data_IF_057658979379
#
_entry.id   IF_057658979379
#
_cell.length_a   1.000
_cell.length_b   1.000
_cell.length_c   1.000
_cell.angle_alpha   90.00
_cell.angle_beta   90.00
_cell.angle_gamma   90.00
#
_symmetry.space_group_name_H-M   'P 1'
#
loop_
_entity.id
_entity.type
_entity.pdbx_description
1 polymer ?
#
# COMPACT_ATOMS: atom_id res chain seq x y z
N UNK A 1 84.13 -37.90 -44.26
CA UNK A 1 82.97 -38.00 -44.89
C UNK A 1 82.14 -37.75 -44.16
N UNK A 2 81.41 -37.04 -43.48
CA UNK A 2 81.18 -36.54 -42.41
C UNK A 2 79.60 -35.73 -42.22
N UNK A 3 78.66 -36.68 -41.49
CA UNK A 3 77.33 -36.14 -41.79
C UNK A 3 76.79 -36.06 -40.59
N UNK A 4 76.43 -34.56 -41.13
CA UNK A 4 75.84 -33.64 -39.83
C UNK A 4 74.27 -34.24 -39.98
N UNK A 5 73.51 -34.06 -38.59
CA UNK A 5 72.27 -34.06 -38.23
C UNK A 5 71.87 -32.89 -38.13
N UNK A 6 70.85 -32.39 -38.24
CA UNK A 6 70.07 -30.86 -37.83
C UNK A 6 69.44 -31.46 -36.18
N UNK A 7 69.50 -30.26 -35.50
CA UNK A 7 68.91 -30.50 -34.15
C UNK A 7 67.22 -29.74 -34.66
N UNK A 8 66.61 -30.37 -33.79
CA UNK A 8 64.89 -30.25 -33.98
C UNK A 8 64.62 -29.04 -32.45
N UNK A 9 64.24 -28.13 -32.94
CA UNK A 9 64.00 -26.73 -32.25
C UNK A 9 62.37 -26.42 -31.76
N UNK A 10 62.04 -27.88 -30.41
CA UNK A 10 60.59 -27.74 -29.75
C UNK A 10 60.94 -25.33 -29.19
N UNK A 11 59.91 -25.42 -30.35
CA UNK A 11 58.98 -24.37 -30.11
C UNK A 11 57.89 -24.28 -29.10
N UNK A 12 58.29 -23.80 -27.59
CA UNK A 12 57.22 -23.75 -26.40
C UNK A 12 55.81 -22.69 -27.10
N UNK A 13 54.91 -22.84 -26.96
CA UNK A 13 53.90 -22.35 -27.43
C UNK A 13 53.87 -21.76 -25.84
N UNK A 14 53.19 -20.69 -25.50
CA UNK A 14 52.55 -20.15 -23.83
C UNK A 14 51.75 -20.44 -23.66
N UNK A 15 51.05 -21.03 -22.46
CA UNK A 15 50.06 -21.44 -21.79
C UNK A 15 49.44 -20.26 -21.29
N UNK A 16 48.03 -19.87 -21.83
CA UNK A 16 47.44 -19.06 -21.71
C UNK A 16 46.54 -19.29 -21.00
N UNK A 17 46.78 -18.95 -19.39
CA UNK A 17 45.86 -19.09 -18.42
C UNK A 17 44.61 -18.36 -18.39
N UNK A 18 43.90 -18.95 -18.88
CA UNK A 18 42.02 -18.23 -18.35
C UNK A 18 41.89 -17.49 -17.02
N UNK A 19 41.94 -16.59 -16.83
CA UNK A 19 41.54 -16.68 -15.56
C UNK A 19 40.04 -16.40 -15.54
N UNK A 20 39.30 -17.18 -14.88
CA UNK A 20 37.97 -17.60 -14.68
C UNK A 20 37.59 -16.45 -13.51
N UNK A 21 36.76 -15.37 -14.32
CA UNK A 21 36.16 -15.04 -13.48
C UNK A 21 35.22 -15.44 -12.62
N UNK A 22 34.90 -15.76 -11.60
CA UNK A 22 33.55 -15.84 -10.78
C UNK A 22 33.08 -14.49 -10.18
N UNK A 23 31.89 -14.21 -11.51
CA UNK A 23 31.46 -12.70 -10.41
C UNK A 23 30.48 -13.46 -9.30
N UNK A 24 30.86 -13.76 -8.30
CA UNK A 24 30.23 -13.73 -6.78
C UNK A 24 28.24 -13.21 -7.32
N UNK A 25 27.36 -13.75 -7.52
CA UNK A 25 26.08 -12.62 -7.40
C UNK A 25 25.75 -12.59 -5.87
N UNK A 26 25.98 -11.51 -5.28
CA UNK A 26 25.65 -11.29 -4.29
C UNK A 26 24.41 -10.54 -4.15
N UNK A 27 23.57 -10.93 -4.57
CA UNK A 27 22.37 -10.25 -4.82
C UNK A 27 21.00 -11.29 -4.31
N UNK A 28 21.00 -12.76 -4.33
CA UNK A 28 19.97 -13.84 -4.17
C UNK A 28 19.32 -13.58 -2.59
N UNK A 29 20.15 -13.31 -1.48
CA UNK A 29 20.11 -13.58 -0.05
C UNK A 29 19.65 -12.38 0.73
N UNK A 30 20.11 -11.18 -0.11
CA UNK A 30 19.66 -9.98 0.82
C UNK A 30 18.61 -9.64 1.29
N UNK A 31 17.94 -9.73 2.34
CA UNK A 31 16.75 -9.24 3.21
C UNK A 31 16.79 -8.14 3.25
N UNK A 32 15.16 -7.06 2.89
CA UNK A 32 15.16 -6.15 3.36
C UNK A 32 15.30 -5.94 5.00
N UNK A 33 14.51 -4.32 5.72
CA UNK A 33 14.13 -4.50 6.82
C UNK A 33 12.91 -3.37 7.12
N UNK A 34 12.57 -3.51 8.33
CA UNK A 34 11.64 -2.77 8.86
C UNK A 34 12.00 -1.30 9.66
N UNK A 35 11.96 -0.58 9.77
CA UNK A 35 11.90 0.38 10.99
C UNK A 35 10.98 1.70 11.13
N UNK A 36 10.56 1.80 12.37
CA UNK A 36 9.39 2.38 13.24
C UNK A 36 10.19 3.39 14.17
N UNK A 37 9.58 4.64 13.77
CA UNK A 37 10.28 5.83 13.73
C UNK A 37 8.59 6.92 13.90
N UNK A 38 8.85 8.53 14.40
CA UNK A 38 7.94 9.33 14.53
C UNK A 38 8.66 10.64 13.12
N UNK A 39 7.37 10.79 12.89
CA UNK A 39 7.45 12.21 11.53
C UNK A 39 6.67 13.23 13.01
N UNK A 40 7.09 14.20 12.88
CA UNK A 40 6.29 15.68 13.15
C UNK A 40 5.83 16.51 12.25
N UNK A 41 4.01 16.70 12.53
CA UNK A 41 3.23 17.28 12.28
C UNK A 41 3.41 18.51 12.21
N UNK A 42 3.33 19.74 11.58
CA UNK A 42 2.34 21.10 12.29
C UNK A 42 1.12 21.14 11.73
N UNK A 43 0.81 20.26 10.74
CA UNK A 43 -1.05 20.44 11.06
C UNK A 43 -1.63 19.83 12.09
N UNK A 44 -1.21 18.63 12.65
CA UNK A 44 -1.66 17.80 14.16
C UNK A 44 -1.19 18.23 15.15
N UNK A 45 -0.52 19.27 15.00
CA UNK A 45 0.24 19.89 16.00
C UNK A 45 1.23 18.36 17.38
N UNK A 46 1.41 17.45 16.56
CA UNK A 46 1.96 16.32 17.40
C UNK A 46 2.99 15.67 16.37
N UNK A 47 3.66 14.66 17.23
CA UNK A 47 4.61 13.37 16.26
C UNK A 47 3.20 12.00 16.24
N UNK A 48 3.10 11.70 15.03
CA UNK A 48 2.93 11.03 14.27
C UNK A 48 4.04 9.45 14.11
N UNK A 49 3.32 8.01 14.28
CA UNK A 49 4.16 7.03 15.01
C UNK A 49 4.01 6.39 12.87
N UNK A 50 5.29 6.15 12.28
CA UNK A 50 4.92 5.14 11.29
C UNK A 50 6.17 3.91 11.16
N UNK A 51 5.77 3.14 10.64
CA UNK A 51 7.17 2.10 9.96
C UNK A 51 6.97 2.20 8.32
N UNK A 52 8.40 2.10 8.17
CA UNK A 52 8.77 1.95 6.90
C UNK A 52 9.45 0.35 6.63
N UNK A 53 9.46 -0.05 5.24
CA UNK A 53 9.96 -1.41 4.93
C UNK A 53 10.45 -1.20 4.18
N UNK A 54 11.56 -1.35 3.75
CA UNK A 54 12.70 -0.92 3.04
C UNK A 54 13.53 -2.02 2.24
N UNK A 55 13.56 -2.16 0.98
CA UNK A 55 14.07 -3.26 0.15
C UNK A 55 15.72 -3.63 0.66
N UNK A 56 16.45 -4.63 0.19
CA UNK A 56 17.40 -5.16 0.36
C UNK A 56 18.77 -3.76 -0.08
N UNK A 57 17.94 -3.40 -1.31
CA UNK A 57 18.98 -2.52 -2.00
C UNK A 57 19.39 -1.05 -1.79
N UNK A 58 18.12 -0.72 -0.35
CA UNK A 58 18.28 0.61 0.01
C UNK A 58 19.47 0.68 0.66
N UNK A 59 20.21 0.24 1.32
CA UNK A 59 21.30 0.59 1.69
C UNK A 59 22.26 0.22 1.42
N UNK A 60 22.47 -0.45 0.21
CA UNK A 60 23.47 -0.85 -1.14
C UNK A 60 23.45 0.34 -1.76
N UNK A 61 22.45 0.81 -2.94
CA UNK A 61 22.75 1.73 -4.05
C UNK A 61 21.78 2.83 -2.93
N UNK A 62 22.60 4.22 -3.06
CA UNK A 62 22.16 4.99 -2.27
C UNK A 62 21.55 5.86 -3.33
N UNK A 63 21.29 5.71 -4.85
CA UNK A 63 21.12 6.54 -5.91
C UNK A 63 20.10 5.58 -6.43
N UNK A 64 18.84 4.43 -6.31
CA UNK A 64 18.48 3.95 -6.23
C UNK A 64 17.19 4.93 -5.64
N UNK A 65 16.15 5.12 -6.81
CA UNK A 65 14.52 5.41 -5.92
C UNK A 65 13.52 4.41 -6.27
N UNK A 66 12.70 4.27 -5.56
CA UNK A 66 11.47 3.50 -5.59
C UNK A 66 10.23 3.57 -5.77
N UNK A 67 9.88 3.06 -6.39
CA UNK A 67 7.99 2.77 -6.17
C UNK A 67 7.76 3.41 -4.65
N UNK A 68 6.86 3.67 -4.23
CA UNK A 68 5.93 3.59 -2.84
C UNK A 68 4.72 3.47 -3.01
N UNK A 69 4.55 2.68 -1.69
CA UNK A 69 3.24 2.09 -1.16
C UNK A 69 2.83 2.10 -0.09
N UNK A 70 1.45 3.11 0.23
CA UNK A 70 0.94 3.49 1.62
C UNK A 70 -0.04 2.45 1.97
N UNK A 71 0.26 2.06 3.05
CA UNK A 71 -0.55 1.23 3.91
C UNK A 71 -1.34 1.79 4.82
N UNK A 72 -2.43 1.36 5.20
CA UNK A 72 -3.30 2.73 6.04
C UNK A 72 -3.78 0.79 6.75
N UNK A 73 -3.42 1.13 7.95
CA UNK A 73 -4.07 -0.08 8.99
C UNK A 73 -5.76 -0.25 9.22
N UNK A 74 -6.19 -1.33 9.79
CA UNK A 74 -7.53 -1.33 9.99
C UNK A 74 -8.02 -0.52 11.43
N UNK A 75 -9.30 -0.41 11.81
CA UNK A 75 -10.01 -0.04 13.12
C UNK A 75 -9.22 -0.38 14.64
N UNK A 76 -8.73 0.23 15.41
CA UNK A 76 -7.82 -0.58 16.69
C UNK A 76 -6.63 -1.26 16.25
N UNK A 77 -6.07 -0.95 15.03
CA UNK A 77 -4.36 -1.47 14.87
C UNK A 77 -3.84 0.30 14.76
N UNK A 78 -2.51 -0.45 14.42
CA UNK A 78 -1.43 0.75 14.22
C UNK A 78 -0.10 0.57 13.62
N UNK A 79 0.52 1.22 13.26
CA UNK A 79 1.99 1.06 12.26
C UNK A 79 2.39 0.22 12.01
N UNK A 80 2.44 -0.63 12.65
CA UNK A 80 3.03 -1.78 13.33
C UNK A 80 1.82 -3.26 12.67
N UNK A 81 1.13 -3.46 12.80
CA UNK A 81 -0.29 -4.27 12.24
C UNK A 81 0.19 -5.02 11.44
N UNK A 82 0.72 -4.26 10.02
CA UNK A 82 1.58 -5.42 8.81
C UNK A 82 2.68 -6.16 9.25
N UNK A 83 3.72 -5.67 10.26
CA UNK A 83 4.62 -6.36 10.28
C UNK A 83 4.08 -7.60 11.52
N UNK A 84 3.56 -7.22 12.48
CA UNK A 84 3.08 -8.01 13.67
C UNK A 84 2.00 -9.55 13.04
N UNK A 85 1.36 -8.87 11.75
CA UNK A 85 0.65 -10.41 10.81
C UNK A 85 1.68 -10.88 10.35
N UNK A 86 3.02 -10.63 9.95
CA UNK A 86 4.00 -11.07 8.77
C UNK A 86 4.09 -11.46 7.75
N UNK A 87 3.46 -9.51 7.40
CA UNK A 87 3.10 -9.23 6.46
C UNK A 87 4.32 -8.69 5.08
N UNK A 88 5.04 -8.03 6.18
CA UNK A 88 6.69 -8.01 5.39
C UNK A 88 7.29 -9.17 5.14
N UNK A 89 7.32 -10.08 5.83
CA UNK A 89 8.11 -11.50 5.24
C UNK A 89 7.57 -12.02 3.77
N UNK A 90 5.92 -12.02 4.08
CA UNK A 90 4.96 -12.24 2.53
C UNK A 90 5.94 -10.99 1.70
N UNK A 91 5.69 -9.85 1.66
CA UNK A 91 6.95 -8.98 0.70
C UNK A 91 8.01 -9.56 0.33
N UNK A 92 8.71 -9.84 1.21
CA UNK A 92 10.27 -10.49 1.34
C UNK A 92 10.17 -11.93 0.34
N UNK A 93 9.35 -12.83 0.76
CA UNK A 93 9.22 -14.03 -0.44
C UNK A 93 8.13 -13.79 -1.94
N UNK A 94 7.61 -12.85 -1.87
CA UNK A 94 7.27 -12.22 -3.15
C UNK A 94 7.97 -11.78 -4.19
N UNK A 95 8.86 -10.75 -3.04
CA UNK A 95 10.29 -10.60 -3.99
C UNK A 95 11.17 -11.48 -4.46
N UNK A 96 11.47 -12.25 -3.32
CA UNK A 96 12.69 -13.22 -3.66
C UNK A 96 11.75 -14.36 -4.89
N UNK A 97 10.57 -14.51 -4.90
CA UNK A 97 9.75 -15.25 -6.08
C UNK A 97 10.72 -14.59 -7.36
N UNK A 98 10.72 -13.06 -7.48
CA UNK A 98 10.42 -12.46 -8.34
C UNK A 98 8.69 -11.67 -8.94
N UNK A 99 7.94 -12.60 -7.65
CA UNK A 99 6.73 -12.13 -8.18
C UNK A 99 6.69 -10.37 -8.31
N UNK A 100 7.41 -9.56 -7.45
CA UNK A 100 6.96 -8.42 -7.19
C UNK A 100 8.87 -7.85 -7.06
N UNK A 101 8.92 -6.37 -7.67
CA UNK A 101 10.28 -6.49 -7.77
C UNK A 101 10.48 -5.19 -6.28
N UNK A 102 11.80 -4.37 -6.29
CA UNK A 102 11.77 -3.48 -5.16
C UNK A 102 10.68 -2.58 -5.04
N UNK A 103 10.31 -1.83 -3.91
CA UNK A 103 9.46 -1.05 -3.29
C UNK A 103 9.55 -0.79 -2.32
N UNK A 104 9.45 0.89 -1.45
CA UNK A 104 9.44 1.25 -0.25
C UNK A 104 7.90 1.43 0.21
N UNK A 105 8.06 0.72 1.13
CA UNK A 105 5.98 0.68 2.08
C UNK A 105 6.20 1.19 3.22
N UNK A 106 5.19 2.05 3.72
CA UNK A 106 4.93 3.06 4.20
C UNK A 106 3.92 3.08 5.64
N UNK A 107 3.42 2.65 6.36
CA UNK A 107 2.83 2.76 7.62
C UNK A 107 2.34 3.94 8.20
N UNK A 108 1.91 4.66 8.44
CA UNK A 108 1.32 5.83 8.93
C UNK A 108 0.76 5.38 10.15
N UNK A 109 0.28 5.55 11.34
CA UNK A 109 -0.54 5.76 12.49
C UNK A 109 -1.16 6.77 12.37
N UNK A 110 -2.55 6.17 11.92
CA UNK A 110 -4.14 6.58 11.63
C UNK A 110 -4.73 7.09 12.91
N UNK A 111 -4.71 5.77 14.05
CA UNK A 111 -5.32 5.73 15.18
C UNK A 111 -6.94 5.88 14.77
N UNK A 112 -7.94 6.70 15.13
CA UNK A 112 -9.27 6.42 14.95
C UNK A 112 -9.85 7.32 13.89
N UNK A 113 -8.83 7.63 13.13
CA UNK A 113 -9.46 8.73 12.05
C UNK A 113 -9.89 8.68 10.73
N UNK A 114 -10.00 7.16 10.39
CA UNK A 114 -10.48 6.71 9.07
C UNK A 114 -9.57 7.67 7.89
N UNK A 115 -8.22 8.40 8.10
CA UNK A 115 -7.32 8.77 7.24
C UNK A 115 -8.19 9.95 6.47
N UNK A 116 -9.06 10.91 7.24
CA UNK A 116 -9.72 11.47 7.05
C UNK A 116 -9.44 13.18 8.10
N UNK A 117 -10.21 14.42 7.36
CA UNK A 117 -10.11 15.19 8.29
C UNK A 117 -11.00 15.00 9.10
N UNK A 118 -11.20 15.45 10.47
CA UNK A 118 -13.36 15.22 11.28
C UNK A 118 -13.82 16.31 11.25
N UNK A 119 -14.84 16.51 10.76
CA UNK A 119 -15.93 17.01 11.09
C UNK A 119 -16.20 18.64 11.40
N UNK A 120 -15.28 18.87 12.74
CA UNK A 120 -15.37 19.74 13.57
C UNK A 120 -13.66 20.51 13.20
N UNK A 121 -13.20 19.86 12.04
CA UNK A 121 -11.68 20.21 11.55
C UNK A 121 -10.97 19.98 12.55
N UNK A 122 -11.10 19.81 13.87
CA UNK A 122 -9.78 19.76 14.83
C UNK A 122 -8.78 19.00 14.27
N UNK A 123 -9.12 17.31 14.14
CA UNK A 123 -8.26 16.55 13.47
C UNK A 123 -8.22 16.50 12.00
N UNK A 124 -6.85 17.20 11.54
CA UNK A 124 -6.70 17.35 10.21
C UNK A 124 -5.55 16.14 9.14
N UNK A 125 -6.23 15.11 9.69
CA UNK A 125 -5.33 13.62 9.00
C UNK A 125 -4.73 13.92 7.98
N UNK A 126 -6.57 13.74 7.01
CA UNK A 126 -5.67 13.73 5.56
C UNK A 126 -5.09 14.85 5.07
N UNK A 127 -4.92 15.71 5.70
CA UNK A 127 -3.83 17.08 5.40
C UNK A 127 -2.65 16.86 5.98
N UNK A 128 -2.80 16.33 6.86
CA UNK A 128 -1.27 15.67 7.37
C UNK A 128 -0.89 14.67 6.23
N UNK A 129 -1.37 13.90 6.03
CA UNK A 129 -1.34 12.50 5.08
C UNK A 129 -0.46 13.33 3.59
N UNK A 130 -1.45 13.73 2.75
CA UNK A 130 -1.23 14.68 1.59
C UNK A 130 -0.39 15.63 1.53
N UNK A 131 -0.42 16.60 2.73
CA UNK A 131 0.82 17.84 2.47
C UNK A 131 1.96 17.66 3.27
N UNK A 132 1.96 17.01 4.27
CA UNK A 132 2.93 16.76 5.39
C UNK A 132 3.64 15.51 5.33
N UNK A 133 3.18 14.03 5.34
CA UNK A 133 3.66 12.89 5.01
C UNK A 133 4.14 12.46 3.91
N UNK A 134 3.28 12.26 3.13
CA UNK A 134 3.77 12.04 2.01
C UNK A 134 5.17 12.54 1.04
N UNK A 135 5.29 13.92 1.34
CA UNK A 135 6.29 14.38 0.79
C UNK A 135 7.11 14.09 1.58
N UNK A 136 7.13 14.20 2.96
CA UNK A 136 8.60 14.11 3.76
C UNK A 136 9.04 12.74 3.37
N UNK A 137 8.18 11.48 3.65
CA UNK A 137 8.15 9.99 3.24
C UNK A 137 9.31 9.87 2.19
N UNK A 138 8.58 10.48 0.80
CA UNK A 138 9.41 10.28 -0.71
C UNK A 138 10.89 10.87 -0.60
N UNK A 139 11.00 11.94 0.15
CA UNK A 139 12.17 12.45 -0.05
C UNK A 139 13.28 11.62 1.36
N UNK A 140 12.43 11.10 2.25
CA UNK A 140 13.78 10.41 3.12
C UNK A 140 14.23 9.00 3.00
N UNK A 141 12.75 8.55 1.97
CA UNK A 141 13.08 6.87 1.58
C UNK A 141 13.14 7.25 0.03
N UNK A 142 13.94 7.99 -0.51
CA UNK A 142 13.60 7.66 -1.87
C UNK A 142 12.78 7.84 -3.02
N UNK A 143 11.75 7.55 -2.18
CA UNK A 143 10.53 7.51 -3.11
C UNK A 143 10.76 8.26 -4.61
N UNK A 144 9.99 7.33 -5.46
CA UNK A 144 10.26 8.11 -7.24
C UNK A 144 9.27 9.62 -7.38
N UNK A 145 8.88 10.53 -6.08
CA UNK A 145 7.96 10.87 -6.31
C UNK A 145 6.87 11.79 -7.16
N UNK A 146 6.46 10.57 -8.22
CA UNK A 146 5.43 10.82 -8.98
C UNK A 146 4.45 10.06 -8.61
N UNK A 147 2.94 10.37 -9.12
CA UNK A 147 1.75 9.69 -8.72
C UNK A 147 1.99 8.09 -9.59
N UNK A 148 2.41 7.76 -10.63
CA UNK A 148 2.55 6.70 -11.32
C UNK A 148 3.76 5.99 -10.70
N UNK A 149 4.17 6.19 -10.06
CA UNK A 149 4.89 5.24 -9.01
C UNK A 149 4.35 5.13 -7.51
N UNK A 150 3.77 6.10 -7.18
CA UNK A 150 2.80 6.09 -5.67
C UNK A 150 1.44 5.16 -6.06
N UNK A 151 1.29 4.01 -5.04
CA UNK A 151 0.33 2.97 -4.77
C UNK A 151 -0.56 3.73 -3.35
N UNK A 152 -1.75 3.40 -3.14
CA UNK A 152 -2.03 3.41 -1.80
C UNK A 152 -3.05 1.92 -1.41
N UNK A 153 -3.04 1.18 -0.41
CA UNK A 153 -3.85 0.40 -0.06
C UNK A 153 -4.13 0.20 1.44
N UNK A 154 -5.09 -0.34 1.88
CA UNK A 154 -5.34 -0.63 3.22
C UNK A 154 -6.27 -1.77 3.26
N UNK A 155 -6.74 -1.94 5.16
CA UNK A 155 -7.50 -2.65 5.42
C UNK A 155 -8.60 -1.90 6.40
N UNK A 156 -9.73 -2.36 5.79
CA UNK A 156 -11.03 -2.16 6.89
C UNK A 156 -11.47 -0.79 7.03
N UNK A 157 -11.01 0.13 8.21
CA UNK A 157 -10.76 1.36 8.22
C UNK A 157 -9.90 1.80 7.21
N UNK A 158 -8.72 1.43 7.20
CA UNK A 158 -7.86 1.70 6.05
C UNK A 158 -8.17 1.48 4.83
N UNK A 159 -8.93 0.77 4.67
CA UNK A 159 -9.28 0.36 2.94
C UNK A 159 -10.24 1.58 2.51
N UNK A 160 -11.19 1.64 3.72
CA UNK A 160 -11.95 2.81 3.39
C UNK A 160 -11.06 4.11 3.10
N UNK A 161 -10.55 4.38 4.02
CA UNK A 161 -9.25 5.32 3.89
C UNK A 161 -9.02 5.46 2.27
N UNK A 162 -8.27 4.45 2.35
CA UNK A 162 -7.52 4.27 1.08
C UNK A 162 -8.31 4.52 -0.37
N UNK A 163 -9.57 3.87 -0.69
CA UNK A 163 -10.37 3.82 -1.67
C UNK A 163 -10.50 5.78 -1.77
N UNK A 164 -11.19 6.28 -0.30
CA UNK A 164 -11.48 7.75 -0.42
C UNK A 164 -10.34 8.32 -1.17
N UNK A 165 -9.33 8.43 -0.44
CA UNK A 165 -8.27 9.22 -0.96
C UNK A 165 -7.67 9.25 -2.46
N UNK A 166 -8.01 8.02 -2.66
CA UNK A 166 -7.79 7.55 -4.24
C UNK A 166 -8.63 8.65 -5.27
N UNK A 167 -10.32 8.10 -4.88
CA UNK A 167 -11.18 8.59 -5.83
C UNK A 167 -11.55 10.42 -5.36
N UNK A 168 -11.12 11.13 -3.97
CA UNK A 168 -10.85 12.37 -3.70
C UNK A 168 -9.87 13.03 -4.67
N UNK A 169 -8.30 12.44 -4.42
CA UNK A 169 -7.09 12.95 -5.25
C UNK A 169 -6.90 12.10 -6.54
N UNK A 170 -7.55 11.62 -7.21
CA UNK A 170 -6.98 10.52 -8.64
C UNK A 170 -5.53 10.84 -8.84
N UNK A 171 -5.42 12.19 -8.95
CA UNK A 171 -4.30 12.25 -10.03
C UNK A 171 -3.02 12.19 -9.09
N UNK A 172 -2.82 11.90 -7.48
CA UNK A 172 -2.17 11.81 -6.36
C UNK A 172 -1.61 10.12 -6.57
N UNK A 173 -1.93 9.21 -7.06
CA UNK A 173 -1.87 7.68 -7.20
C UNK A 173 -2.08 6.76 -8.04
N UNK A 174 -1.49 5.75 -9.06
CA UNK A 174 -1.43 4.93 -9.73
C UNK A 174 -2.29 4.33 -9.64
N UNK A 175 -2.66 4.17 -8.32
CA UNK A 175 -3.42 2.43 -8.28
C UNK A 175 -4.16 2.48 -6.61
N UNK A 176 -5.09 2.27 -6.18
CA UNK A 176 -5.57 1.60 -5.09
C UNK A 176 -5.84 0.21 -4.96
N UNK A 177 -5.72 -0.23 -3.59
CA UNK A 177 -6.15 -1.70 -3.02
C UNK A 177 -6.97 -1.45 -2.14
N UNK A 178 -8.15 -2.40 -1.60
CA UNK A 178 -8.43 -2.32 -0.12
C UNK A 178 -9.11 -3.67 0.11
N UNK A 179 -8.30 -4.25 0.90
CA UNK A 179 -8.91 -5.52 1.71
C UNK A 179 -10.37 -5.18 2.65
N UNK A 180 -11.10 -6.19 2.72
CA UNK A 180 -12.53 -5.46 3.07
C UNK A 180 -12.63 -4.50 3.99
N UNK A 181 -12.76 -3.30 2.81
CA UNK A 181 -13.09 -2.10 3.06
C UNK A 181 -14.36 -1.33 3.78
N UNK A 182 -14.32 -1.09 4.84
CA UNK A 182 -15.14 -0.29 5.95
C UNK A 182 -16.53 0.42 4.84
N UNK A 183 -17.30 -0.39 3.69
CA UNK A 183 -18.17 -0.09 3.17
C UNK A 183 -19.45 0.33 3.47
N UNK A 184 -19.97 1.08 4.05
CA UNK A 184 -21.00 1.00 4.74
C UNK A 184 -21.91 1.90 3.98
N UNK A 185 -22.75 1.38 3.13
CA UNK A 185 -23.31 1.55 2.07
C UNK A 185 -24.95 1.99 2.50
N UNK A 186 -24.96 2.33 3.58
CA UNK A 186 -26.36 3.11 3.96
C UNK A 186 -26.34 2.86 5.68
N UNK A 187 -26.11 4.36 6.47
CA UNK A 187 -26.11 4.17 8.00
C UNK A 187 -27.98 4.45 8.30
N UNK A 188 -28.05 3.19 8.76
CA UNK A 188 -29.55 2.79 9.49
C UNK A 188 -29.47 3.90 10.67
N UNK A 189 -30.90 4.76 10.34
CA UNK A 189 -31.49 5.84 10.89
C UNK A 189 -30.76 5.54 12.93
N UNK A 190 -30.98 4.23 13.42
CA UNK A 190 -30.19 4.16 14.57
C UNK A 190 -28.89 4.56 14.90
N UNK A 191 -28.19 4.33 13.41
CA UNK A 191 -26.52 4.25 14.10
C UNK A 191 -25.96 5.45 14.12
N UNK A 192 -26.79 6.62 14.18
CA UNK A 192 -26.91 8.18 14.56
C UNK A 192 -26.88 8.48 16.10
N UNK A 193 -27.46 7.73 16.96
CA UNK A 193 -28.13 7.37 18.30
C UNK A 193 -26.81 6.78 18.82
N UNK A 194 -25.43 7.88 19.34
CA UNK A 194 -24.54 7.33 19.90
C UNK A 194 -24.97 6.66 21.36
N UNK A 195 -23.59 5.89 21.73
CA UNK A 195 -23.77 5.60 23.02
C UNK A 195 -22.52 4.73 23.10
N UNK A 196 -21.94 4.14 24.46
CA UNK A 196 -20.33 4.07 24.57
C UNK A 196 -20.53 2.45 24.10
N UNK A 197 -19.26 1.85 22.87
CA UNK A 197 -19.86 1.09 22.29
C UNK A 197 -20.82 0.46 21.40
N UNK A 198 -21.25 1.76 20.71
CA UNK A 198 -22.16 1.75 19.49
C UNK A 198 -21.35 1.88 18.23
N UNK A 199 -21.02 1.56 16.56
CA UNK A 199 -20.63 2.38 15.82
C UNK A 199 -20.30 3.52 15.53
N UNK A 200 -21.40 4.19 16.14
CA UNK A 200 -21.33 5.71 16.00
C UNK A 200 -20.44 6.49 17.32
N UNK A 201 -20.55 5.70 18.37
CA UNK A 201 -19.06 6.53 19.44
C UNK A 201 -17.44 5.98 18.92
N UNK A 202 -16.67 5.13 17.83
CA UNK A 202 -16.28 4.87 17.25
C UNK A 202 -16.03 5.78 16.22
N UNK A 203 -17.14 6.33 15.47
CA UNK A 203 -16.44 7.02 14.60
C UNK A 203 -16.99 9.05 14.95
N UNK A 204 -17.21 9.02 16.22
CA UNK A 204 -17.36 10.26 16.53
C UNK A 204 -16.53 11.65 16.52
N UNK A 205 -15.04 10.77 16.90
CA UNK A 205 -13.81 11.82 16.58
C UNK A 205 -13.68 12.17 15.19
N UNK A 206 -14.72 11.50 14.09
CA UNK A 206 -14.16 11.87 12.53
C UNK A 206 -14.90 12.89 12.51
N UNK A 207 -16.67 12.12 12.56
CA UNK A 207 -18.31 12.04 12.23
C UNK A 207 -18.89 13.33 12.44
N UNK A 208 -18.17 13.36 14.08
CA UNK A 208 -19.12 13.79 14.74
C UNK A 208 -20.15 13.11 16.14
N UNK A 209 -20.23 13.42 17.17
CA UNK A 209 -20.97 13.10 17.59
C UNK A 209 -22.23 13.99 18.88
N UNK A 210 -23.18 13.72 17.62
CA UNK A 210 -23.77 12.92 17.22
C UNK A 210 -22.97 12.42 15.97
N UNK A 211 -22.99 11.91 15.21
CA UNK A 211 -23.02 11.39 14.07
C UNK A 211 -23.65 12.61 12.84
N UNK A 212 -22.88 13.24 12.26
CA UNK A 212 -22.57 14.62 11.15
C UNK A 212 -23.59 13.56 9.56
N UNK A 213 -24.27 12.85 9.72
CA UNK A 213 -24.92 12.53 8.34
C UNK A 213 -24.18 13.25 6.93
N UNK A 214 -24.64 14.35 7.24
CA UNK A 214 -24.25 14.66 5.87
C UNK A 214 -22.46 15.48 5.44
N UNK A 215 -21.84 15.03 6.79
CA UNK A 215 -20.32 14.84 6.34
C UNK A 215 -19.65 13.52 6.28
N UNK A 216 -20.21 12.61 6.67
CA UNK A 216 -20.36 11.05 6.93
C UNK A 216 -20.57 11.31 4.96
N UNK A 217 -21.94 11.34 4.47
CA UNK A 217 -22.22 10.86 3.33
C UNK A 217 -21.05 11.81 2.03
N UNK A 218 -20.83 12.85 2.50
CA UNK A 218 -20.01 13.90 1.13
C UNK A 218 -18.65 13.08 1.60
N UNK A 219 -18.02 12.29 2.76
CA UNK A 219 -16.65 11.93 2.73
C UNK A 219 -16.59 10.56 2.11
N UNK A 220 -17.86 9.95 2.31
CA UNK A 220 -18.10 8.59 1.87
C UNK A 220 -17.12 7.89 0.31
N UNK A 221 -16.71 6.42 0.23
CA UNK A 221 -16.44 6.54 -0.69
C UNK A 221 -17.33 6.24 -2.08
N UNK A 222 -17.94 6.15 -1.72
CA UNK A 222 -19.75 6.05 -2.91
C UNK A 222 -19.43 7.88 -3.44
N UNK A 223 -20.06 8.85 -2.84
CA UNK A 223 -19.73 9.94 -2.73
C UNK A 223 -18.65 10.22 -3.72
N UNK A 224 -17.45 9.84 -3.61
CA UNK A 224 -16.15 9.90 -4.56
C UNK A 224 -16.98 9.37 -5.83
N UNK A 225 -16.84 8.28 -5.60
CA UNK A 225 -17.05 6.95 -6.83
C UNK A 225 -18.02 7.66 -7.72
N UNK A 226 -19.08 8.28 -7.11
CA UNK A 226 -20.54 9.25 -8.07
C UNK A 226 -20.38 10.26 -8.57
N UNK A 227 -19.13 11.32 -8.07
CA UNK A 227 -19.25 12.30 -8.58
C UNK A 227 -17.55 12.84 -8.61
N UNK A 228 -16.71 11.59 -8.67
CA UNK A 228 -15.25 12.36 -9.16
C UNK A 228 -15.59 12.09 -11.17
N UNK A 229 -14.86 12.93 -11.83
CA UNK A 229 -14.42 12.74 -13.02
C UNK A 229 -13.79 11.39 -13.53
N UNK A 230 -15.29 10.80 -14.62
CA UNK A 230 -15.33 9.69 -14.34
C UNK A 230 -13.71 9.26 -15.17
N UNK A 231 -13.30 9.84 -16.04
CA UNK A 231 -11.62 10.08 -16.71
C UNK A 231 -10.96 10.54 -16.10
N UNK A 232 -11.01 10.70 -14.80
CA UNK A 232 -9.82 10.78 -13.99
C UNK A 232 -9.75 9.61 -13.15
N UNK A 233 -10.90 8.88 -12.79
CA UNK A 233 -10.89 7.69 -12.00
C UNK A 233 -10.53 6.26 -13.08
N UNK A 234 -10.62 6.66 -13.75
CA UNK A 234 -9.98 5.62 -15.20
C UNK A 234 -8.68 5.48 -15.09
N UNK A 235 -7.68 6.89 -14.67
CA UNK A 235 -6.61 6.21 -14.70
C UNK A 235 -6.28 5.72 -13.77
N UNK A 236 -6.99 5.52 -12.50
CA UNK A 236 -6.60 4.63 -11.49
C UNK A 236 -6.42 3.35 -11.85
N UNK A 237 -5.61 2.25 -11.17
CA UNK A 237 -5.50 0.60 -10.84
C UNK A 237 -6.76 0.85 -9.63
N UNK A 238 -7.62 -0.18 -9.91
CA UNK A 238 -8.57 -0.41 -8.48
C UNK A 238 -8.75 -1.78 -8.20
N UNK A 239 -8.60 -2.37 -7.27
CA UNK A 239 -8.47 -3.43 -6.51
C UNK A 239 -9.37 -3.13 -5.49
N UNK A 240 -9.98 -4.25 -5.22
CA UNK A 240 -10.77 -4.72 -3.63
C UNK A 240 -11.61 -5.64 -3.69
N UNK A 241 -11.00 -6.31 -2.14
CA UNK A 241 -11.83 -7.91 -1.98
C UNK A 241 -12.72 -7.39 -0.61
N UNK A 242 -13.28 -8.94 -0.22
CA UNK A 242 -14.37 -8.93 0.93
C UNK A 242 -14.31 -10.56 0.89
N UNK A 243 -14.68 -10.68 2.19
CA UNK A 243 -15.37 -12.00 2.47
C UNK A 243 -16.64 -12.13 2.40
N UNK A 244 -16.74 -13.69 2.08
CA UNK A 244 -18.06 -13.73 1.62
C UNK A 244 -19.19 -13.85 3.42
N UNK A 245 -18.30 -14.08 4.02
CA UNK A 245 -19.30 -14.04 5.99
C UNK A 245 -17.95 -13.03 6.61
N UNK A 246 -18.44 -11.82 6.06
CA UNK A 246 -17.45 -10.54 6.40
C UNK A 246 -18.28 -10.24 7.66
N UNK A 247 -18.00 -10.54 8.88
CA UNK A 247 -18.67 -9.93 10.27
C UNK A 247 -19.31 -8.76 10.59
N UNK A 248 -19.22 -7.75 9.89
CA UNK A 248 -19.92 -6.28 9.47
C UNK A 248 -20.58 -6.54 7.96
N UNK A 249 -20.79 -7.21 7.28
CA UNK A 249 -21.62 -7.00 5.79
C UNK A 249 -20.57 -6.49 4.83
N UNK A 250 -19.63 -5.83 4.97
CA UNK A 250 -19.08 -5.44 3.90
C UNK A 250 -19.37 -5.70 2.33
N UNK A 251 -19.26 -6.76 1.77
CA UNK A 251 -19.92 -7.78 1.12
C UNK A 251 -20.65 -6.89 0.38
N UNK A 252 -21.79 -6.30 0.83
CA UNK A 252 -22.62 -5.92 0.04
C UNK A 252 -22.25 -4.43 -0.44
N UNK A 253 -21.55 -3.22 0.80
CA UNK A 253 -21.20 -2.41 0.56
C UNK A 253 -20.22 -2.76 -0.96
N UNK A 254 -19.30 -3.63 -0.81
CA UNK A 254 -17.96 -4.17 -2.03
C UNK A 254 -18.80 -4.43 -3.21
N UNK A 255 -20.16 -5.15 -3.18
CA UNK A 255 -20.75 -5.35 -4.46
C UNK A 255 -21.32 -3.97 -5.61
N UNK A 256 -22.14 -2.95 -4.21
CA UNK A 256 -22.93 -1.62 -4.35
C UNK A 256 -21.76 -0.82 -5.19
N UNK A 257 -20.21 -0.64 -4.18
CA UNK A 257 -19.16 0.21 -5.38
C UNK A 257 -18.77 -0.64 -6.53
N UNK A 258 -19.01 -1.80 -6.90
CA UNK A 258 -18.03 -2.55 -8.09
C UNK A 258 -19.65 -2.06 -8.77
N UNK A 259 -20.56 -2.27 -8.55
CA UNK A 259 -21.77 -1.89 -9.60
C UNK A 259 -21.55 -0.17 -10.28
N UNK A 260 -21.64 0.73 -9.14
CA UNK A 260 -21.25 1.85 -9.10
C UNK A 260 -20.45 2.05 -10.21
N UNK A 261 -19.15 1.75 -10.08
CA UNK A 261 -18.00 1.95 -10.92
C UNK A 261 -17.84 1.55 -12.37
N UNK A 262 -18.40 0.47 -12.62
CA UNK A 262 -19.29 -0.12 -14.07
C UNK A 262 -19.76 0.80 -14.52
N UNK A 263 -20.96 0.92 -13.90
CA UNK A 263 -22.19 1.78 -14.39
C UNK A 263 -21.30 3.18 -14.69
N UNK A 264 -20.51 3.65 -14.37
CA UNK A 264 -19.43 4.90 -14.76
C UNK A 264 -18.71 4.32 -15.86
N UNK A 265 -18.55 3.34 -16.08
CA UNK A 265 -17.20 2.55 -16.92
C UNK A 265 -16.60 2.73 -16.56
N UNK A 266 -15.65 2.79 -15.02
CA UNK A 266 -14.60 2.92 -14.62
C UNK A 266 -14.16 1.35 -14.06
N UNK A 267 -12.77 1.44 -14.55
CA UNK A 267 -12.52 -0.08 -14.73
C UNK A 267 -12.12 -0.35 -13.46
N UNK A 268 -12.63 -1.87 -12.97
CA UNK A 268 -12.30 -1.98 -11.65
C UNK A 268 -12.44 -3.46 -11.01
N UNK A 269 -11.79 -4.50 -9.93
CA UNK A 269 -11.08 -5.37 -9.87
C UNK A 269 -12.02 -5.92 -8.30
N UNK A 270 -13.08 -6.37 -8.37
CA UNK A 270 -13.29 -6.80 -7.29
C UNK A 270 -13.93 -8.19 -7.11
N UNK A 271 -13.75 -8.70 -5.49
CA UNK A 271 -13.28 -10.03 -5.67
C UNK A 271 -14.11 -10.44 -3.77
N UNK A 272 -14.68 -11.65 -4.06
CA UNK A 272 -15.59 -11.80 -3.01
C UNK A 272 -15.10 -13.46 -2.46
N UNK A 273 -14.02 -13.45 -1.52
CA UNK A 273 -13.57 -14.88 -1.40
C UNK A 273 -14.18 -15.30 -0.02
N UNK A 274 -14.11 -16.89 0.26
CA UNK A 274 -14.46 -17.57 1.51
C UNK A 274 -13.73 -16.53 2.46
N UNK A 275 -14.18 -16.02 3.39
CA UNK A 275 -13.54 -16.07 4.60
C UNK A 275 -14.32 -15.01 5.49
N UNK A 276 -13.79 -14.26 6.67
CA UNK A 276 -14.29 -13.68 7.11
C UNK A 276 -13.51 -12.39 7.72
N UNK A 277 -14.18 -11.39 8.68
CA UNK A 277 -13.18 -9.76 8.81
C UNK A 277 -12.22 -9.76 9.70
N UNK A 278 -10.89 -10.93 9.36
CA UNK A 278 -10.08 -11.20 10.14
C UNK A 278 -8.65 -11.02 9.60
N UNK A 279 -7.55 -10.88 10.29
CA UNK A 279 -6.11 -10.46 9.79
C UNK A 279 -5.97 -12.47 8.98
N UNK A 280 -6.55 -13.61 9.44
CA UNK A 280 -6.21 -14.45 8.53
C UNK A 280 -6.76 -14.30 6.63
N UNK A 281 -7.87 -13.58 6.46
CA UNK A 281 -8.34 -13.42 5.51
C UNK A 281 -7.29 -12.45 5.09
N UNK A 282 -7.66 -11.18 5.89
CA UNK A 282 -6.48 -10.37 5.25
C UNK A 282 -4.69 -10.99 4.48
N UNK A 283 -4.31 -11.82 5.28
CA UNK A 283 -2.97 -12.72 4.92
C UNK A 283 -3.14 -13.46 3.57
N UNK A 284 -4.02 -13.62 3.60
CA UNK A 284 -4.24 -15.33 2.20
C UNK A 284 -4.45 -14.56 1.55
N UNK A 285 -4.74 -12.99 0.98
CA UNK A 285 -5.07 -12.35 -0.44
C UNK A 285 -4.07 -11.03 0.09
N UNK A 286 -3.04 -10.71 0.61
CA UNK A 286 -2.02 -9.31 0.18
C UNK A 286 -1.42 -10.26 -0.56
N UNK A 287 -0.68 -11.15 -1.13
CA UNK A 287 0.43 -11.40 -1.63
C UNK A 287 -0.59 -10.90 -3.22
N UNK A 288 -1.76 -11.06 -3.45
CA UNK A 288 -2.59 -10.66 -4.87
C UNK A 288 -2.51 -9.23 -4.64
N UNK A 289 -2.97 -8.45 -3.74
CA UNK A 289 -3.06 -7.35 -3.28
C UNK A 289 -1.27 -6.42 -3.74
N UNK A 290 -0.32 -7.61 -3.22
CA UNK A 290 1.19 -6.07 -3.34
C UNK A 290 1.47 -7.09 -5.09
N UNK A 291 1.03 -8.01 -5.53
CA UNK A 291 1.32 -8.40 -7.06
C UNK A 291 0.39 -7.19 -7.85
N UNK A 292 -0.78 -6.42 -7.67
CA UNK A 292 -1.49 -5.88 -8.51
C UNK A 292 -0.80 -4.42 -8.13
N UNK A 293 -0.56 -4.17 -7.06
CA UNK A 293 -0.04 -2.75 -6.79
C UNK A 293 1.08 -3.03 -7.60
N UNK A 294 2.45 -3.55 -7.35
CA UNK A 294 3.47 -4.13 -8.13
C UNK A 294 2.98 -3.75 -9.33
N UNK A 295 2.37 -4.10 -10.49
CA UNK A 295 1.81 -4.51 -11.86
C UNK A 295 1.43 -3.20 -12.27
N UNK A 296 1.20 -2.51 -11.50
CA UNK A 296 0.66 -0.61 -11.32
C UNK A 296 1.68 0.31 -11.46
N UNK A 297 2.57 -0.22 -9.98
CA UNK A 297 3.71 0.88 -10.10
C UNK A 297 5.27 0.74 -9.96
N UNK A 298 5.10 -0.55 -9.84
CA UNK A 298 6.67 -0.69 -10.34
C UNK A 298 7.51 -0.94 -11.52
N UNK A 299 6.57 -0.48 -12.51
CA UNK A 299 7.28 0.00 -13.91
C UNK A 299 7.93 1.14 -14.04
#
# INVERSE_FOLDING_TARGET
MMISRPVRQFSRAPLAVAALSIAFSIGANAQGRAECATVKSAVLARSVRYCAFLPASFDIDKTKHYPVLYYLHGLGDNEQSLLNMGGWDLVEELRRQGKIGELVLLAPSGGLTFFLNSADGKIRYEDFLLKEFIPQMEKKYRGNGTAARRGITGVSMGGFGALRLAFHYPQQFAAVSAQMPALIAGIPLNFAAGGRGSPAAVMGDVFGDPVNLAYFQKNSVFFFAKNAPAAQLKRLKIYFDVGNNDDYGFEQGGLKLHQLLDSRGVPNEFHIYPGRHDAQFVMRHFGEVMQFQWQAIGK
#
